data_IF_198559787572
#
_entry.id   IF_198559787572
#
_cell.length_a   1.000
_cell.length_b   1.000
_cell.length_c   1.000
_cell.angle_alpha   90.00
_cell.angle_beta   90.00
_cell.angle_gamma   90.00
#
_symmetry.space_group_name_H-M   'P 1'
#
loop_
_entity.id
_entity.type
_entity.pdbx_description
1 polymer ?
#
# COMPACT_ATOMS: atom_id res chain seq x y z
N UNK A 1 30.48 -11.07 29.66
CA UNK A 1 30.71 -10.50 28.35
C UNK A 1 29.00 -9.99 27.16
N UNK A 2 28.95 -9.08 27.75
CA UNK A 2 27.92 -8.96 26.60
C UNK A 2 27.79 -8.44 24.90
N UNK A 3 27.66 -9.58 24.14
CA UNK A 3 27.84 -9.15 22.82
C UNK A 3 26.92 -8.83 22.20
N UNK A 4 26.63 -6.95 22.16
CA UNK A 4 26.37 -6.18 21.41
C UNK A 4 26.20 -6.22 19.84
N UNK A 5 25.84 -7.31 19.05
CA UNK A 5 25.76 -7.50 18.00
C UNK A 5 24.74 -7.13 17.16
N UNK A 6 24.16 -5.83 17.50
CA UNK A 6 22.52 -5.53 16.89
C UNK A 6 23.07 -4.83 15.49
N UNK A 7 23.00 -5.58 14.90
CA UNK A 7 22.64 -5.45 13.23
C UNK A 7 21.57 -4.57 12.65
N UNK A 8 21.65 -3.23 13.18
CA UNK A 8 20.59 -2.05 12.85
C UNK A 8 20.61 -2.81 11.43
N UNK A 9 19.65 -3.12 10.87
CA UNK A 9 18.73 -3.22 9.90
C UNK A 9 18.89 -1.58 9.25
N UNK A 10 19.66 -1.40 8.28
CA UNK A 10 19.17 0.14 7.78
C UNK A 10 17.61 -0.35 7.07
N UNK A 11 16.55 0.24 8.00
CA UNK A 11 15.37 0.74 7.30
C UNK A 11 14.95 1.05 5.92
N UNK A 12 14.88 0.65 4.88
CA UNK A 12 15.08 1.06 3.73
C UNK A 12 13.35 1.59 3.37
N UNK A 13 13.56 2.70 3.56
CA UNK A 13 12.91 3.95 3.81
C UNK A 13 12.35 3.71 2.40
N UNK A 14 11.58 3.41 1.81
CA UNK A 14 10.83 2.51 0.03
C UNK A 14 12.39 2.24 -1.22
N UNK A 15 11.58 1.47 -2.05
CA UNK A 15 12.69 0.48 -3.01
C UNK A 15 12.95 2.35 -3.80
N UNK A 16 14.05 2.21 -4.64
CA UNK A 16 13.72 2.78 -5.75
C UNK A 16 13.20 2.99 -6.87
N UNK A 17 12.99 1.88 -7.03
CA UNK A 17 11.59 1.59 -7.96
C UNK A 17 10.39 2.12 -7.47
N UNK A 18 9.78 2.25 -5.93
CA UNK A 18 8.84 2.70 -5.58
C UNK A 18 8.81 4.50 -5.66
N UNK A 19 9.92 4.84 -5.60
CA UNK A 19 10.10 6.28 -5.68
C UNK A 19 10.15 6.41 -7.11
N UNK A 20 10.55 6.09 -8.06
CA UNK A 20 10.23 6.31 -9.28
C UNK A 20 8.98 6.34 -9.48
N UNK A 21 7.91 5.07 -9.51
CA UNK A 21 6.47 5.34 -9.28
C UNK A 21 5.69 6.63 -8.36
N UNK A 22 6.37 6.57 -7.68
CA UNK A 22 6.11 8.13 -6.90
C UNK A 22 6.31 9.86 -7.41
N UNK A 23 7.21 9.97 -7.92
CA UNK A 23 7.31 10.76 -8.98
C UNK A 23 6.73 10.85 -10.45
N UNK A 24 6.42 9.96 -10.85
CA UNK A 24 5.96 9.81 -11.81
C UNK A 24 4.64 9.76 -12.02
N UNK A 25 3.51 9.16 -10.62
CA UNK A 25 2.59 9.66 -10.17
C UNK A 25 2.33 11.31 -10.16
N UNK A 26 3.12 12.32 -9.91
CA UNK A 26 3.06 13.72 -9.34
C UNK A 26 3.24 14.38 -10.60
N UNK A 27 4.27 13.74 -11.68
CA UNK A 27 4.58 14.73 -13.03
C UNK A 27 3.86 14.15 -13.95
N UNK A 28 3.31 12.72 -13.92
CA UNK A 28 3.02 12.67 -15.40
C UNK A 28 1.48 12.62 -15.26
N UNK A 29 0.84 13.38 -15.67
CA UNK A 29 -1.20 12.64 -15.57
C UNK A 29 -1.78 11.64 -15.95
N UNK A 30 -1.00 10.87 -17.38
CA UNK A 30 -1.28 9.84 -18.15
C UNK A 30 -0.80 8.76 -17.46
N UNK A 31 0.21 9.06 -16.29
CA UNK A 31 0.58 7.43 -15.84
C UNK A 31 0.37 7.68 -14.81
N UNK A 32 -0.09 8.38 -14.24
CA UNK A 32 -1.42 8.39 -12.92
C UNK A 32 -2.39 8.08 -12.89
N UNK A 33 -3.22 8.38 -14.20
CA UNK A 33 -4.49 7.63 -15.03
C UNK A 33 -4.07 6.25 -14.70
N UNK A 34 -3.48 5.38 -15.95
CA UNK A 34 -3.02 4.33 -16.26
C UNK A 34 -2.77 3.48 -14.72
N UNK A 35 -1.75 3.75 -13.99
CA UNK A 35 -1.18 3.46 -12.73
C UNK A 35 -2.79 3.11 -11.84
N UNK A 36 -3.75 4.42 -11.40
CA UNK A 36 -4.75 3.79 -11.07
C UNK A 36 -5.84 2.61 -11.36
N UNK A 37 -5.76 3.14 -12.47
CA UNK A 37 -6.55 2.15 -13.51
C UNK A 37 -6.60 0.63 -13.21
N UNK A 38 -5.01 0.52 -13.51
CA UNK A 38 -4.41 -0.84 -13.06
C UNK A 38 -4.61 -1.17 -12.21
N UNK A 39 -4.36 -0.33 -10.78
CA UNK A 39 -5.14 -0.70 -9.34
C UNK A 39 -6.14 -1.16 -9.40
N UNK A 40 -6.98 -0.43 -9.80
CA UNK A 40 -8.68 -0.35 -9.55
C UNK A 40 -8.85 -1.90 -10.23
N UNK A 41 -8.21 -2.69 -11.09
CA UNK A 41 -8.41 -4.17 -11.61
C UNK A 41 -7.67 -4.94 -10.57
N UNK A 42 -7.22 -4.96 -9.71
CA UNK A 42 -6.69 -5.92 -8.51
C UNK A 42 -7.28 -6.00 -7.47
N UNK A 43 -7.13 -7.23 -7.00
CA UNK A 43 -7.95 -7.58 -5.76
C UNK A 43 -7.78 -6.55 -4.70
N UNK A 44 -8.75 -6.71 -3.68
CA UNK A 44 -9.03 -5.38 -2.79
C UNK A 44 -7.04 -5.89 -2.27
N UNK A 45 -6.91 -7.04 -1.64
CA UNK A 45 -5.74 -7.04 -1.11
C UNK A 45 -4.12 -6.20 -1.65
N UNK A 46 -4.25 -6.75 -2.97
CA UNK A 46 -3.35 -5.84 -3.58
C UNK A 46 -3.64 -4.70 -3.75
N UNK A 47 -4.70 -3.89 -4.41
CA UNK A 47 -4.60 -2.33 -4.10
C UNK A 47 -4.20 -1.60 -3.30
N UNK A 48 -4.70 -2.24 -1.94
CA UNK A 48 -3.96 -1.57 -0.11
C UNK A 48 -2.31 -1.55 -0.22
N UNK A 49 -1.64 -2.70 -1.27
CA UNK A 49 -0.73 -3.04 -0.43
C UNK A 49 0.23 -1.82 -1.74
N UNK A 50 -0.31 -1.75 -3.05
CA UNK A 50 -0.01 -1.47 -4.01
C UNK A 50 -0.01 0.68 -3.51
N UNK A 51 -1.49 0.99 -3.38
CA UNK A 51 -1.15 2.25 -2.66
C UNK A 51 -0.06 2.42 -1.64
N UNK A 52 -0.50 1.47 -0.30
CA UNK A 52 0.78 1.65 0.88
C UNK A 52 2.02 2.14 -0.21
N UNK A 53 2.52 1.35 -0.83
CA UNK A 53 3.58 1.33 -1.56
C UNK A 53 4.12 3.04 -1.93
N UNK A 54 3.01 3.28 -3.06
CA UNK A 54 2.86 4.47 -3.50
C UNK A 54 3.37 5.71 -2.67
N UNK A 55 2.26 5.82 -1.44
CA UNK A 55 2.54 6.53 -0.75
C UNK A 55 3.94 6.73 0.74
N UNK A 56 4.84 5.31 0.23
CA UNK A 56 5.94 5.59 0.47
C UNK A 56 5.91 4.78 1.96
N UNK A 57 4.93 4.30 2.54
CA UNK A 57 4.64 3.58 3.74
C UNK A 57 5.20 2.52 3.94
N UNK A 58 5.78 2.14 4.87
CA UNK A 58 6.47 0.37 4.56
C UNK A 58 5.32 -0.50 5.57
N UNK A 59 5.67 -1.86 5.55
CA UNK A 59 4.56 -2.78 6.69
C UNK A 59 4.59 -2.20 7.92
N UNK A 60 5.94 -2.19 8.54
CA UNK A 60 6.12 -1.99 9.69
C UNK A 60 5.19 -0.46 10.15
N UNK A 61 5.37 0.43 8.94
CA UNK A 61 5.14 1.88 9.54
C UNK A 61 3.40 1.66 9.84
N UNK A 62 2.47 1.54 9.03
CA UNK A 62 0.89 0.59 9.12
C UNK A 62 0.92 -0.51 10.09
N UNK A 63 1.49 -1.20 10.35
CA UNK A 63 1.29 -2.26 11.47
C UNK A 63 1.70 -1.13 12.66
N UNK A 64 2.51 -0.40 13.07
CA UNK A 64 2.64 0.74 14.32
C UNK A 64 1.47 1.69 14.05
N UNK A 65 1.17 1.63 13.21
CA UNK A 65 -0.16 2.84 13.44
C UNK A 65 -1.80 2.05 13.72
N UNK A 66 -1.29 1.00 13.63
CA UNK A 66 -2.94 0.05 13.22
C UNK A 66 -2.65 -1.15 14.81
N UNK A 67 -1.83 -0.77 15.35
CA UNK A 67 -1.27 -1.77 16.43
C UNK A 67 -1.20 -2.52 15.72
N UNK A 68 -0.87 -3.48 14.82
CA UNK A 68 -1.37 -4.61 14.34
C UNK A 68 1.00 -5.61 14.42
N UNK A 69 0.65 -6.83 14.10
CA UNK A 69 2.43 -7.27 13.47
C UNK A 69 2.56 -6.80 12.26
N UNK A 70 4.17 -6.56 12.07
CA UNK A 70 3.97 -6.60 10.45
C UNK A 70 3.78 -7.67 9.64
N UNK A 71 3.88 -9.00 10.39
CA UNK A 71 3.53 -10.29 9.55
C UNK A 71 1.62 -10.79 9.51
N UNK A 72 0.83 -9.68 10.23
CA UNK A 72 -0.31 -9.45 9.83
C UNK A 72 -0.45 -8.61 8.37
N UNK A 73 -0.07 -7.89 8.59
CA UNK A 73 0.11 -6.40 7.38
C UNK A 73 0.68 -7.59 5.77
N UNK A 74 1.80 -8.18 6.17
CA UNK A 74 2.10 -9.38 5.36
C UNK A 74 1.28 -10.21 4.72
N UNK A 75 0.19 -10.70 5.38
CA UNK A 75 -0.93 -11.64 4.99
C UNK A 75 -2.33 -10.78 4.56
N UNK A 76 -2.91 -9.37 5.04
CA UNK A 76 -3.04 -8.71 4.53
C UNK A 76 -3.23 -8.59 3.13
N UNK A 77 -1.90 -8.01 2.77
CA UNK A 77 -1.36 -7.78 1.67
C UNK A 77 -1.07 -8.59 0.53
N UNK A 78 -1.54 -10.13 0.49
CA UNK A 78 -1.72 -11.66 -0.17
C UNK A 78 -2.83 -11.43 -1.07
N UNK A 79 -2.81 -11.89 -2.21
CA UNK A 79 -3.98 -11.97 -3.49
C UNK A 79 -5.36 -12.86 -2.90
N UNK A 80 -4.67 -13.97 -2.09
CA UNK A 80 -5.56 -15.12 -1.67
C UNK A 80 -6.31 -14.74 -0.06
N UNK A 81 -5.90 -13.23 0.13
CA UNK A 81 -6.32 -12.96 2.12
C UNK A 81 -7.98 -12.65 1.78
N UNK A 82 -8.16 -13.94 2.84
CA UNK A 82 -10.13 -13.47 2.78
C UNK A 82 -9.60 -12.83 4.67
N UNK A 83 -10.56 -11.71 4.38
CA UNK A 83 -10.29 -10.91 5.67
C UNK A 83 -11.59 -9.90 6.08
N UNK A 84 -12.09 -9.28 6.96
CA UNK A 84 -12.99 -8.74 7.00
C UNK A 84 -13.05 -7.33 6.08
N UNK A 85 -13.95 -7.08 5.38
CA UNK A 85 -13.94 -5.45 4.82
C UNK A 85 -13.50 -4.49 5.99
N UNK A 86 -14.20 -4.64 7.19
CA UNK A 86 -13.73 -3.47 8.71
C UNK A 86 -12.39 -3.27 8.49
N UNK A 87 -11.08 -4.37 7.99
CA UNK A 87 -10.24 -4.47 8.07
C UNK A 87 -9.51 -3.65 7.41
N UNK A 88 -10.18 -4.24 6.17
CA UNK A 88 -9.43 -2.69 4.75
C UNK A 88 -9.83 -1.72 4.91
N UNK A 89 -10.93 -1.28 5.40
CA UNK A 89 -11.48 0.01 5.85
C UNK A 89 -10.62 0.99 6.59
N UNK A 90 -10.17 0.23 7.71
CA UNK A 90 -9.21 0.66 8.92
C UNK A 90 -8.08 1.25 8.15
N UNK A 91 -7.35 0.08 7.24
CA UNK A 91 -6.03 0.29 6.47
C UNK A 91 -6.20 1.52 5.54
N UNK A 92 -7.35 1.42 4.90
CA UNK A 92 -7.74 2.52 3.81
C UNK A 92 -7.45 4.02 4.59
N UNK A 93 -7.84 4.50 5.67
CA UNK A 93 -8.35 5.41 6.45
C UNK A 93 -7.13 5.87 6.86
N UNK A 94 -5.96 4.89 7.42
CA UNK A 94 -4.44 5.22 7.77
C UNK A 94 -3.82 5.32 6.41
N UNK A 95 -3.89 5.13 4.93
CA UNK A 95 -3.66 5.62 3.91
C UNK A 95 -4.23 7.08 3.24
N UNK A 96 -5.19 7.64 4.50
CA UNK A 96 -5.98 8.83 3.41
C UNK A 96 -6.75 7.71 2.25
N UNK A 97 -7.44 7.02 2.56
CA UNK A 97 -8.00 6.24 1.07
C UNK A 97 -9.62 5.83 1.45
N UNK A 98 -10.36 5.60 0.33
CA UNK A 98 -11.71 5.04 0.81
C UNK A 98 -11.85 3.78 -0.43
N UNK A 99 -12.88 2.83 0.24
CA UNK A 99 -13.15 1.66 -0.36
C UNK A 99 -14.02 2.30 -1.01
N UNK A 100 -14.47 1.77 -2.72
CA UNK A 100 -15.32 2.39 -3.67
C UNK A 100 -15.74 0.80 -4.41
N UNK A 101 -17.22 0.95 -4.56
CA UNK A 101 -17.49 -0.21 -5.77
C UNK A 101 -17.40 0.23 -6.81
N UNK A 102 -17.03 -0.05 -8.51
CA UNK A 102 -17.11 0.39 -9.64
C UNK A 102 -17.74 -0.04 -10.68
N UNK A 103 -18.58 0.63 -11.52
CA UNK A 103 -19.35 -0.21 -12.00
C UNK A 103 -18.31 -0.51 -13.56
N UNK A 104 -18.12 -2.04 -13.82
CA UNK A 104 -17.51 -2.33 -14.70
C UNK A 104 -16.85 -1.22 -16.35
N UNK A 105 -17.97 -1.01 -16.20
CA UNK A 105 -17.83 -0.04 -17.85
C UNK A 105 -17.41 1.77 -17.47
N UNK A 106 -17.08 2.06 -15.98
CA UNK A 106 -16.48 2.95 -15.41
C UNK A 106 -14.92 3.11 -14.86
N UNK A 107 -14.41 4.38 -15.41
CA UNK A 107 -13.29 4.33 -15.14
C UNK A 107 -12.49 4.79 -13.55
N UNK A 108 -11.78 4.74 -13.11
CA UNK A 108 -11.54 6.15 -11.91
C UNK A 108 -10.41 6.61 -12.28
N UNK A 109 -10.91 8.06 -12.69
CA UNK A 109 -9.94 8.72 -12.85
C UNK A 109 -9.39 9.77 -11.63
N UNK A 110 -7.80 10.08 -11.31
CA UNK A 110 -7.52 10.38 -10.48
C UNK A 110 -7.62 11.97 -10.78
N UNK A 111 -8.10 12.96 -9.82
CA UNK A 111 -8.12 14.52 -10.12
C UNK A 111 -7.18 15.51 -9.91
#
# INVERSE_FOLDING_TARGET
MFWDGGNKMKHKNSSPFDKDVQNKIKQDTKYAEAYFEAIADESLPIQIALLRRAYGISQEKIAAKLRLKQAHISRLEKKDSDHLISTYEKMAKVLHSRIMIVPENARVIPA
#
